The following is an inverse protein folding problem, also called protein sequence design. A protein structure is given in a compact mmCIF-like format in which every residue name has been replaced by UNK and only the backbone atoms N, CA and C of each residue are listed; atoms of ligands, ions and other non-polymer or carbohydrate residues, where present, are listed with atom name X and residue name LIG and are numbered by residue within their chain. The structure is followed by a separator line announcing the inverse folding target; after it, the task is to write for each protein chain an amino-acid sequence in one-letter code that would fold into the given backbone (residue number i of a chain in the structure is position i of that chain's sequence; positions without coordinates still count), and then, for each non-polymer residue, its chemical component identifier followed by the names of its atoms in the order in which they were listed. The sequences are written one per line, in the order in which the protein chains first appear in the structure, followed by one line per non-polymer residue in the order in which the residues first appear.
data_IF_113626844585
#
_entry.id   IF_113626844585
#
_cell.length_a   1.000
_cell.length_b   1.000
_cell.length_c   1.000
_cell.angle_alpha   90.00
_cell.angle_beta   90.00
_cell.angle_gamma   90.00
#
_symmetry.space_group_name_H-M   'P 1'
#
loop_
_entity.id
_entity.type
_entity.pdbx_description
1 polymer ?
#
# COMPACT_ATOMS: atom_id res chain seq x y z
N UNK A 1 -20.29 2.38 6.78
CA UNK A 1 -19.43 3.80 5.93
C UNK A 1 -19.95 4.93 6.97
N UNK A 2 -19.23 5.64 7.45
CA UNK A 2 -19.52 7.11 8.00
C UNK A 2 -19.52 8.20 7.34
N UNK A 3 -19.91 8.39 6.11
CA UNK A 3 -20.24 9.26 5.12
C UNK A 3 -21.09 8.86 4.16
N UNK A 4 -22.45 9.32 3.77
CA UNK A 4 -23.05 9.33 3.03
C UNK A 4 -22.76 9.57 1.63
N UNK A 5 -22.98 7.81 1.32
CA UNK A 5 -22.62 7.02 -0.02
C UNK A 5 -24.29 6.54 -0.83
N UNK A 6 -24.26 7.69 -2.17
CA UNK A 6 -25.70 6.33 -2.38
C UNK A 6 -25.74 5.51 -3.03
N UNK A 7 -26.22 4.62 -3.18
CA UNK A 7 -26.55 2.72 -2.58
C UNK A 7 -25.95 2.78 -4.45
N UNK A 8 -26.33 3.28 -4.84
CA UNK A 8 -25.76 3.08 -6.67
C UNK A 8 -24.43 3.05 -6.95
N UNK A 9 -23.39 3.69 -5.93
CA UNK A 9 -22.09 3.98 -5.78
C UNK A 9 -21.41 3.67 -4.57
N UNK A 10 -22.14 2.73 -3.98
CA UNK A 10 -21.60 1.26 -2.68
C UNK A 10 -20.49 0.67 -3.18
N UNK A 11 -20.32 0.55 -3.75
CA UNK A 11 -19.03 -0.58 -4.70
C UNK A 11 -17.93 0.46 -5.07
N UNK A 12 -18.15 1.39 -5.22
CA UNK A 12 -17.10 2.21 -5.49
C UNK A 12 -16.98 3.66 -4.67
N UNK A 13 -16.71 3.56 -3.40
CA UNK A 13 -17.32 4.81 -2.92
C UNK A 13 -15.66 5.51 -2.78
N UNK A 14 -14.63 5.14 -3.29
CA UNK A 14 -13.63 5.89 -3.22
C UNK A 14 -13.71 7.24 -4.54
N UNK A 15 -13.94 6.01 -5.43
CA UNK A 15 -14.17 7.05 -6.95
C UNK A 15 -15.54 7.94 -6.73
N UNK A 16 -16.52 8.15 -5.83
CA UNK A 16 -17.52 8.73 -5.54
C UNK A 16 -17.10 9.82 -4.50
N UNK A 17 -16.07 9.17 -3.73
CA UNK A 17 -15.73 10.39 -2.62
C UNK A 17 -14.93 11.55 -3.46
N UNK A 18 -13.56 11.00 -4.26
CA UNK A 18 -13.26 12.08 -5.49
C UNK A 18 -13.95 12.72 -6.13
N UNK A 19 -14.57 12.59 -6.66
CA UNK A 19 -15.52 13.40 -7.48
C UNK A 19 -16.78 14.23 -7.11
N UNK A 20 -17.08 14.21 -6.06
CA UNK A 20 -18.25 14.48 -5.07
C UNK A 20 -17.89 15.33 -4.04
N UNK A 21 -16.95 14.87 -2.98
CA UNK A 21 -16.56 15.76 -1.57
C UNK A 21 -15.27 16.39 -1.90
N UNK A 22 -13.97 15.70 -2.07
CA UNK A 22 -13.08 16.48 -2.18
C UNK A 22 -12.40 16.57 -3.61
N UNK A 23 -12.90 17.04 -4.28
CA UNK A 23 -12.32 16.28 -5.92
C UNK A 23 -10.52 16.54 -5.79
N UNK A 24 -10.07 17.52 -5.34
CA UNK A 24 -8.80 18.04 -6.01
C UNK A 24 -7.62 16.94 -4.60
N UNK A 25 -8.22 17.30 -3.30
CA UNK A 25 -7.72 16.48 -2.25
C UNK A 25 -7.36 14.83 -2.63
N UNK A 26 -8.58 14.27 -2.68
CA UNK A 26 -8.74 12.89 -3.19
C UNK A 26 -8.16 12.40 -4.76
N UNK A 27 -8.04 13.15 -5.56
CA UNK A 27 -7.33 12.90 -6.83
C UNK A 27 -5.82 13.00 -6.54
N UNK A 28 -5.17 14.01 -5.65
CA UNK A 28 -4.05 14.26 -5.53
C UNK A 28 -3.59 13.00 -4.71
N UNK A 29 -3.93 12.42 -3.52
CA UNK A 29 -3.89 11.38 -2.47
C UNK A 29 -3.28 9.92 -3.57
N UNK A 30 -4.54 9.73 -4.37
CA UNK A 30 -4.55 8.56 -5.01
C UNK A 30 -3.10 9.07 -6.26
N UNK A 31 -3.09 9.62 -6.73
CA UNK A 31 -2.13 10.38 -7.87
C UNK A 31 -0.76 9.77 -6.93
N UNK A 32 -0.76 9.88 -5.45
CA UNK A 32 0.56 9.88 -4.75
C UNK A 32 0.36 8.20 -4.30
N UNK A 33 -0.37 7.69 -3.92
CA UNK A 33 -0.84 6.24 -3.83
C UNK A 33 -0.09 5.81 -5.64
N UNK A 34 -0.56 5.87 -6.53
CA UNK A 34 -0.25 5.39 -7.74
C UNK A 34 1.47 5.78 -8.03
N UNK A 35 2.05 6.57 -7.85
CA UNK A 35 3.40 6.82 -7.63
C UNK A 35 4.04 6.32 -7.01
N UNK A 36 4.18 5.68 -6.11
CA UNK A 36 4.44 4.63 -5.46
C UNK A 36 4.62 3.32 -5.93
N UNK A 37 3.58 3.09 -6.36
CA UNK A 37 3.58 1.18 -7.17
C UNK A 37 4.62 1.59 -8.29
N UNK A 38 4.52 3.07 -9.78
CA UNK A 38 5.12 3.48 -10.60
C UNK A 38 6.53 3.40 -10.80
N UNK A 39 7.06 4.01 -9.34
CA UNK A 39 8.54 4.50 -9.43
C UNK A 39 9.36 4.25 -8.13
N UNK A 40 8.66 3.54 -7.17
CA UNK A 40 9.82 2.69 -6.16
C UNK A 40 10.60 1.98 -7.07
N UNK A 41 12.02 2.03 -6.29
CA UNK A 41 12.97 1.27 -6.64
C UNK A 41 13.37 -0.24 -5.74
N UNK A 42 12.13 -0.29 -4.90
CA UNK A 42 12.37 -1.80 -3.84
C UNK A 42 11.89 -2.91 -4.98
N UNK A 43 12.56 -3.56 -4.22
CA UNK A 43 12.03 -5.24 -4.77
C UNK A 43 10.89 -5.22 -4.87
N UNK A 44 9.89 -6.23 -4.82
CA UNK A 44 8.81 -6.64 -5.20
C UNK A 44 8.43 -7.09 -3.96
N UNK A 45 8.64 -7.79 -3.10
CA UNK A 45 8.81 -8.24 -1.69
C UNK A 45 9.42 -7.53 -0.57
N UNK A 46 10.10 -6.37 -0.47
CA UNK A 46 10.59 -5.23 0.45
C UNK A 46 9.54 -4.36 0.33
N UNK A 47 8.78 -4.40 -0.98
CA UNK A 47 7.80 -3.51 -1.11
C UNK A 47 6.44 -3.77 -0.61
N UNK A 48 6.17 -5.20 -0.80
CA UNK A 48 4.80 -5.63 -0.42
C UNK A 48 5.10 -5.86 1.27
N UNK A 49 5.95 -6.50 1.39
CA UNK A 49 6.35 -6.75 2.96
C UNK A 49 6.15 -5.29 3.87
N UNK A 50 6.75 -4.33 3.06
CA UNK A 50 6.10 -2.57 4.57
C UNK A 50 4.67 -2.49 3.99
N UNK A 51 4.14 -2.58 2.72
CA UNK A 51 3.02 -2.46 2.30
C UNK A 51 1.81 -3.48 3.04
N UNK A 52 2.03 -4.56 3.32
CA UNK A 52 1.14 -5.51 4.04
C UNK A 52 0.99 -5.36 4.96
N UNK A 53 2.03 -4.97 5.71
CA UNK A 53 2.30 -4.69 7.69
C UNK A 53 1.52 -3.44 7.79
N UNK A 54 2.11 -2.13 7.03
CA UNK A 54 1.08 -1.18 6.88
C UNK A 54 -0.57 -1.09 7.07
N UNK A 55 -1.05 -2.10 6.17
CA UNK A 55 -2.27 -2.47 5.54
C UNK A 55 -2.66 -3.16 6.99
N UNK A 56 -2.47 -4.14 7.62
CA UNK A 56 -2.30 -4.78 8.89
C UNK A 56 -2.60 -3.83 10.34
N UNK A 57 -1.61 -2.79 10.35
CA UNK A 57 -1.81 -1.48 11.36
C UNK A 57 -2.84 -0.86 11.18
N UNK A 58 -3.18 -0.89 9.60
CA UNK A 58 -4.26 0.40 9.84
C UNK A 58 -5.62 0.05 9.84
N UNK A 59 -6.00 -1.48 9.70
CA UNK A 59 -6.99 -2.58 9.61
C UNK A 59 -8.03 -2.55 8.49
N UNK A 60 -6.80 -1.86 7.54
CA UNK A 60 -7.73 -1.56 5.77
C UNK A 60 -8.40 -3.18 5.40
N UNK A 61 -9.28 -3.58 5.01
CA UNK A 61 -9.76 -4.75 5.13
C UNK A 61 -8.98 -4.87 3.54
N UNK A 62 -9.87 -3.69 2.38
CA UNK A 62 -9.16 -3.86 0.83
C UNK A 62 -7.97 -3.79 0.94
N UNK A 63 -6.84 -3.16 1.56
CA UNK A 63 -5.46 -3.08 1.69
C UNK A 63 -4.45 -4.32 1.92
N UNK A 64 -5.23 -5.10 2.97
CA UNK A 64 -4.87 -6.54 2.95
C UNK A 64 -5.11 -7.44 2.01
N UNK A 65 -6.11 -7.06 1.23
CA UNK A 65 -6.65 -8.43 0.27
C UNK A 65 -5.73 -7.89 -1.42
N UNK A 66 -5.28 -6.47 -1.38
CA UNK A 66 -4.42 -6.41 -2.60
C UNK A 66 -3.39 -7.13 -2.67
N UNK A 67 -2.82 -7.84 -3.93
CA UNK A 67 -1.63 -7.80 -3.95
C UNK A 67 -1.03 -7.56 -5.71
N UNK A 68 -0.20 -6.80 -5.09
CA UNK A 68 0.62 -5.78 -6.15
C UNK A 68 1.20 -7.07 -7.29
N UNK A 69 1.48 -8.34 -7.37
CA UNK A 69 1.66 -8.95 -8.31
C UNK A 69 0.43 -9.49 -9.16
N UNK A 70 -0.83 -9.70 -8.62
CA UNK A 70 -2.21 -9.51 -8.64
C UNK A 70 -2.99 -8.42 -9.68
N UNK A 71 -2.94 -7.49 -8.59
CA UNK A 71 -4.03 -6.56 -9.31
C UNK A 71 -3.35 -5.19 -9.25
N UNK A 72 -2.01 -4.92 -9.34
CA UNK A 72 -1.34 -3.68 -9.87
C UNK A 72 -1.81 -3.26 -10.98
N UNK A 73 -1.68 -3.82 -12.13
CA UNK A 73 -1.72 -3.66 -13.55
C UNK A 73 -3.33 -3.44 -13.71
N UNK A 74 -4.34 -3.69 -13.08
CA UNK A 74 -5.32 -3.48 -13.28
C UNK A 74 -5.73 -1.92 -12.22
N UNK A 75 -4.91 -2.02 -11.11
CA UNK A 75 -4.98 -0.49 -10.16
C UNK A 75 -4.54 0.24 -11.26
N UNK A 76 -3.41 0.44 -11.99
CA UNK A 76 -3.11 1.52 -12.62
C UNK A 76 -3.78 1.78 -13.91
N UNK A 77 -3.93 0.74 -14.57
CA UNK A 77 -4.59 1.22 -15.64
C UNK A 77 -5.64 1.62 -15.50
N UNK A 78 -6.66 1.62 -14.36
CA UNK A 78 -7.68 2.81 -14.21
C UNK A 78 -7.84 4.45 -13.85
N UNK A 79 -6.23 4.43 -13.90
CA UNK A 79 -5.73 6.20 -13.74
C UNK A 79 -4.71 5.77 -15.25
N UNK A 80 -4.88 5.77 -15.93
CA UNK A 80 -3.78 5.65 -17.64
C UNK A 80 -2.37 5.29 -17.02
N UNK A 81 -1.99 4.49 -15.86
CA UNK A 81 -0.59 4.50 -15.85
C UNK A 81 -0.51 2.79 -16.28
N UNK A 82 1.12 2.83 -16.30
CA UNK A 82 1.93 1.89 -16.74
C UNK A 82 2.37 0.75 -15.86
N UNK A 83 1.59 -0.14 -15.85
CA UNK A 83 1.81 -1.42 -15.09
C UNK A 83 3.01 -2.40 -15.21
N UNK A 84 3.61 -1.96 -16.42
CA UNK A 84 5.04 -2.84 -16.23
C UNK A 84 6.13 -2.59 -15.92
N UNK A 85 6.29 -1.69 -15.12
CA UNK A 85 6.89 -1.31 -13.73
C UNK A 85 6.90 -2.39 -12.64
N UNK A 86 5.91 -2.75 -12.39
CA UNK A 86 5.79 -3.18 -10.90
C UNK A 86 5.96 -4.83 -10.77
N UNK A 87 5.86 -5.26 -11.87
CA UNK A 87 5.80 -6.76 -12.31
C UNK A 87 7.41 -7.24 -12.48
N UNK A 88 8.19 -5.92 -12.89
CA UNK A 88 9.23 -6.17 -13.61
C UNK A 88 10.12 -5.88 -12.31
N UNK A 89 10.13 -5.88 -11.46
CA UNK A 89 11.04 -5.40 -9.68
C UNK A 89 11.61 -6.40 -9.21
N UNK A 90 12.58 -7.49 -10.23
CA UNK A 90 13.34 -8.31 -10.33
C UNK A 90 12.95 -9.34 -9.52
N UNK A 91 12.01 -10.37 -8.69
CA UNK A 91 11.84 -11.05 -7.96
C UNK A 91 10.93 -11.70 -7.97
N UNK A 92 10.60 -13.08 -7.61
CA UNK A 92 9.83 -13.89 -7.46
C UNK A 92 8.16 -13.07 -6.81
N UNK A 93 6.88 -13.11 -7.33
CA UNK A 93 6.18 -12.53 -6.93
C UNK A 93 5.39 -12.97 -5.16
N UNK A 94 5.77 -12.53 -4.05
CA UNK A 94 4.91 -12.61 -2.68
C UNK A 94 3.74 -13.97 -3.18
N UNK A 95 4.08 -15.07 -2.52
CA UNK A 95 2.85 -15.63 -2.69
C UNK A 95 2.04 -15.64 -1.05
N UNK A 96 1.08 -16.57 -0.94
CA UNK A 96 -0.11 -16.24 0.30
C UNK A 96 0.69 -16.48 1.44
N UNK A 97 1.86 -17.35 1.66
CA UNK A 97 2.73 -17.79 2.59
C UNK A 97 3.39 -16.62 3.25
N UNK A 98 3.83 -15.98 1.79
CA UNK A 98 4.50 -14.58 2.46
C UNK A 98 3.49 -13.75 3.07
N UNK A 99 2.38 -13.20 2.76
CA UNK A 99 1.41 -12.84 3.13
C UNK A 99 0.93 -13.13 4.30
N UNK A 100 0.85 -13.96 5.00
CA UNK A 100 0.50 -14.74 5.63
C UNK A 100 1.41 -14.39 7.32
N UNK A 101 2.71 -14.39 6.68
CA UNK A 101 3.84 -14.26 7.80
C UNK A 101 3.63 -12.90 8.49
N UNK A 102 3.79 -12.34 7.45
CA UNK A 102 4.54 -10.36 8.18
C UNK A 102 3.98 -10.41 8.96
N UNK A 103 2.67 -10.43 9.74
CA UNK A 103 1.73 -10.27 11.04
C UNK A 103 3.43 -11.05 12.10
N UNK A 104 3.67 -12.19 11.87
CA UNK A 104 4.89 -12.14 12.59
C UNK A 104 6.19 -12.00 11.99
N UNK A 105 6.55 -11.49 11.30
CA UNK A 105 7.70 -11.18 10.54
C UNK A 105 9.39 -11.42 11.24
N UNK A 106 8.86 -11.07 12.75
CA UNK A 106 10.08 -10.96 13.53
C UNK A 106 10.79 -12.22 13.83
N UNK A 107 9.49 -13.47 13.78
CA UNK A 107 10.33 -15.22 13.98
C UNK A 107 9.98 -15.80 12.75
N UNK A 108 9.60 -15.11 11.47
CA UNK A 108 8.79 -16.34 10.30
C UNK A 108 10.57 -15.94 9.84
N UNK A 109 11.08 -17.41 9.38
CA UNK A 109 12.38 -17.21 8.57
C UNK A 109 11.95 -17.20 7.13
N UNK A 110 11.06 -16.44 6.80
CA UNK A 110 10.82 -16.46 5.26
C UNK A 110 11.45 -14.95 4.63
N UNK A 111 11.29 -14.03 5.36
CA UNK A 111 12.07 -12.78 5.42
C UNK A 111 13.35 -12.77 5.24
N UNK A 112 13.93 -12.20 4.38
CA UNK A 112 15.43 -11.60 4.09
C UNK A 112 15.44 -10.69 5.43
N UNK A 113 16.67 -10.05 5.42
CA UNK A 113 17.20 -8.80 6.20
C UNK A 113 16.70 -7.65 5.86
N UNK A 114 16.70 -7.68 4.61
CA UNK A 114 16.41 -6.34 4.24
C UNK A 114 14.57 -6.38 3.79
N UNK A 115 13.85 -7.68 3.87
CA UNK A 115 12.44 -7.54 3.76
C UNK A 115 11.88 -7.37 5.11
N UNK A 116 13.18 -7.66 6.12
CA UNK A 116 12.63 -7.42 7.55
C UNK A 116 12.90 -6.07 7.84
N UNK A 117 13.88 -5.01 7.90
CA UNK A 117 14.08 -4.39 7.78
C UNK A 117 13.41 -3.14 7.14
N UNK A 118 12.44 -3.56 5.77
CA UNK A 118 11.14 -2.88 5.16
C UNK A 118 9.43 -3.03 6.41
N UNK A 119 9.77 -3.89 6.73
CA UNK A 119 8.65 -4.38 7.86
C UNK A 119 8.85 -3.44 8.99
N UNK A 120 10.05 -3.67 9.65
CA UNK A 120 10.05 -3.05 10.91
C UNK A 120 10.19 -1.52 10.80
N UNK A 121 10.61 -1.12 9.58
CA UNK A 121 10.64 0.43 9.45
C UNK A 121 8.87 0.88 9.26
N UNK A 122 7.81 0.13 8.27
CA UNK A 122 6.67 -0.03 8.44
C UNK A 122 5.92 0.02 9.77
N UNK A 123 5.98 -1.07 10.51
CA UNK A 123 5.94 -1.37 11.90
C UNK A 123 5.90 0.55 12.43
N UNK A 124 7.16 0.74 12.93
CA UNK A 124 7.32 1.77 13.58
C UNK A 124 7.15 3.07 13.02
N UNK A 125 7.48 3.28 11.84
CA UNK A 125 6.77 5.19 11.16
C UNK A 125 5.03 4.58 11.78
N UNK A 126 4.51 3.58 11.31
CA UNK A 126 2.86 3.29 11.39
C UNK A 126 2.72 3.44 13.08
N UNK A 127 3.08 2.89 13.77
CA UNK A 127 2.92 2.68 14.99
C UNK A 127 3.52 3.55 16.61
N UNK A 128 4.20 3.72 16.35
CA UNK A 128 5.58 4.59 16.83
C UNK A 128 6.59 5.57 16.33
N UNK A 129 6.33 6.66 15.22
CA UNK A 129 7.00 7.16 15.03
C UNK A 129 7.88 8.29 15.43
N UNK A 130 7.63 8.31 16.60
CA UNK A 130 9.32 8.83 17.20
C UNK A 130 9.94 7.95 17.76
N UNK A 131 9.88 6.63 18.20
CA UNK A 131 10.73 5.55 18.38
C UNK A 131 11.82 5.16 17.43
N UNK A 132 10.82 5.17 16.24
CA UNK A 132 11.70 4.31 15.28
C UNK A 132 12.66 5.53 14.50
N UNK A 133 12.53 6.78 15.08
CA UNK A 133 13.18 7.78 14.71
C UNK A 133 14.28 8.14 15.37
N UNK A 134 14.20 7.90 16.54
CA UNK A 134 15.22 7.76 17.83
C UNK A 134 15.93 6.43 17.49
N UNK A 135 15.70 5.29 16.99
CA UNK A 135 16.20 4.47 16.65
C UNK A 135 17.57 3.63 16.03
N UNK A 136 18.67 3.97 16.60
CA UNK A 136 20.08 3.94 15.94
C UNK A 136 20.47 2.54 15.80
N UNK A 137 19.91 2.12 16.15
CA UNK A 137 20.39 0.54 15.89
C UNK A 137 19.42 -0.10 15.14
N UNK A 138 19.13 0.53 14.86
CA UNK A 138 17.57 0.48 13.44
C UNK A 138 18.17 0.91 12.28
N UNK A 139 18.56 2.24 12.14
CA UNK A 139 19.13 2.99 11.15
C UNK A 139 20.70 2.77 11.23
N UNK A 140 21.27 1.98 11.88
CA UNK A 140 22.18 1.56 11.66
C UNK A 140 22.22 0.32 10.75
N UNK A 141 21.41 -0.21 10.93
CA UNK A 141 21.25 -1.88 10.40
C UNK A 141 20.74 -1.00 8.49
N UNK A 142 19.25 -0.34 8.91
CA UNK A 142 18.92 -0.15 7.58
C UNK A 142 20.02 0.63 6.54
N UNK A 143 20.73 1.47 7.15
CA UNK A 143 21.96 2.02 6.37
C UNK A 143 22.58 1.28 5.57
N UNK A 144 22.78 -0.05 6.29
CA UNK A 144 23.58 -0.71 6.06
C UNK A 144 23.18 -1.82 5.00
N UNK A 145 21.54 -1.98 4.69
CA UNK A 145 21.36 -2.41 3.90
C UNK A 145 20.30 -1.94 2.70
N UNK A 146 20.07 -0.72 2.71
CA UNK A 146 19.74 0.33 1.53
C UNK A 146 20.56 1.39 1.28
N UNK A 147 20.27 2.21 0.37
CA UNK A 147 20.79 3.39 0.19
C UNK A 147 19.72 4.20 0.45
N UNK A 148 20.08 5.42 1.05
CA UNK A 148 19.36 6.38 1.61
C UNK A 148 18.22 6.93 -0.04
N UNK A 149 18.68 6.62 -1.05
CA UNK A 149 17.70 6.52 -1.71
C UNK A 149 16.71 5.82 -1.71
N UNK A 150 16.75 4.22 -1.23
CA UNK A 150 16.12 3.32 -1.45
C UNK A 150 14.91 3.73 0.00
N UNK A 151 15.84 3.97 1.30
CA UNK A 151 15.17 4.51 2.54
C UNK A 151 14.22 5.71 2.29
N UNK A 152 14.42 6.72 1.52
CA UNK A 152 13.52 8.04 0.92
C UNK A 152 12.57 7.00 0.26
N UNK A 153 12.92 6.46 -0.78
CA UNK A 153 11.66 5.40 -1.60
C UNK A 153 10.44 5.12 -0.62
N UNK A 154 11.17 4.10 0.25
CA UNK A 154 10.42 3.49 1.39
C UNK A 154 9.31 4.25 2.24
N UNK A 155 9.97 5.07 2.85
CA UNK A 155 9.45 6.20 3.36
C UNK A 155 8.25 7.00 2.99
N UNK A 156 8.29 7.13 1.98
CA UNK A 156 6.95 8.10 1.09
C UNK A 156 6.48 6.83 0.44
N UNK A 157 6.93 6.11 0.38
CA UNK A 157 5.79 4.45 0.22
C UNK A 157 4.96 4.11 1.19
N UNK A 158 5.50 4.29 2.44
CA UNK A 158 4.95 4.17 3.73
C UNK A 158 3.96 4.98 4.40
N UNK A 159 4.36 6.19 3.72
CA UNK A 159 3.27 7.81 3.97
C UNK A 159 2.24 7.60 3.51
N UNK A 160 2.47 7.21 1.99
CA UNK A 160 0.95 7.08 1.53
C UNK A 160 -0.05 6.22 1.70
N UNK A 161 0.81 4.76 2.32
CA UNK A 161 -0.21 3.84 3.00
C UNK A 161 -0.86 4.16 3.81
N UNK A 162 -0.08 4.55 4.67
CA UNK A 162 -0.46 5.22 5.97
C UNK A 162 -1.66 5.94 5.49
N UNK A 163 -1.62 6.89 4.76
CA UNK A 163 -2.44 8.01 4.77
C UNK A 163 -3.66 7.45 4.15
N UNK A 164 -3.66 6.91 2.78
CA UNK A 164 -4.73 6.55 2.60
C UNK A 164 -5.37 5.24 2.63
N UNK A 165 -4.33 4.27 3.40
CA UNK A 165 -5.79 3.60 4.59
C UNK A 165 -5.86 3.54 5.41
N UNK A 166 -5.62 4.35 6.38
CA UNK A 166 -6.31 5.14 7.48
C UNK A 166 -7.47 5.78 7.36
N UNK A 167 -7.24 6.82 6.38
CA UNK A 167 -8.58 7.28 6.07
C UNK A 167 -9.68 6.44 5.26
N UNK A 168 -9.67 5.52 4.74
CA UNK A 168 -10.43 4.93 4.13
C UNK A 168 -10.56 3.82 4.95
N UNK A 169 -10.34 3.28 6.09
CA UNK A 169 -10.63 2.99 6.95
C UNK A 169 -11.51 3.60 8.19
N UNK A 170 -11.45 4.64 8.68
CA UNK A 170 -11.32 5.52 9.43
C UNK A 170 -12.66 5.88 8.58
N UNK A 171 -13.58 6.11 7.20
CA UNK A 171 -14.55 6.33 6.89
C UNK A 171 -15.19 5.28 6.84
N UNK A 172 -15.32 3.85 6.73
CA UNK A 172 -15.57 3.08 6.33
C UNK A 172 -15.82 2.56 4.74
N UNK A 173 -14.74 2.74 4.30
CA UNK A 173 -14.89 2.99 2.64
C UNK A 173 -14.17 1.81 2.17
N UNK A 174 -13.02 1.00 2.72
CA UNK A 174 -12.15 -0.27 2.23
C UNK A 174 -13.19 -1.46 2.61
N UNK A 175 -13.98 -1.29 3.19
CA UNK A 175 -14.93 -2.86 3.22
C UNK A 175 -15.59 -3.35 1.73
N UNK A 176 -15.88 -2.34 0.95
CA UNK A 176 -16.76 -2.33 -0.23
C UNK A 176 -15.91 -2.14 -1.41
N UNK A 177 -15.08 -2.21 -1.61
CA UNK A 177 -14.16 -2.15 -2.45
C UNK A 177 -13.70 -3.51 -2.75
N UNK A 178 -14.12 -4.27 -4.00
CA UNK A 178 -13.68 -5.44 -4.77
C UNK A 178 -12.79 -4.98 -5.70
N UNK A 179 -11.05 -5.35 -5.82
CA UNK A 179 -10.40 -5.11 -6.99
C UNK A 179 -11.23 -5.09 -8.43
N UNK A 180 -11.59 -6.16 -8.53
CA UNK A 180 -12.71 -6.04 -9.60
C UNK A 180 -13.56 -4.84 -10.23
N UNK A 181 -14.02 -4.05 -9.12
CA UNK A 181 -14.42 -2.81 -9.79
C UNK A 181 -13.83 -1.67 -10.17
N UNK A 182 -12.75 -1.71 -10.24
CA UNK A 182 -11.99 -0.48 -10.96
C UNK A 182 -12.09 -0.82 -12.80
N UNK A 183 -12.25 -1.87 -13.04
CA UNK A 183 -12.23 -2.06 -14.47
C UNK A 183 -13.60 -2.31 -15.11
N UNK A 184 -15.10 -2.07 -14.30
CA UNK A 184 -16.11 -2.40 -14.88
C UNK A 184 -16.26 -0.87 -15.35
N UNK A 185 -16.12 -0.75 -17.13
CA UNK A 185 -16.00 -0.35 -18.27
C UNK A 185 -18.31 -0.48 -17.57
N UNK A 186 -18.68 0.63 -17.59
CA UNK A 186 -20.54 0.39 -17.78
C UNK A 186 -20.16 0.31 -19.32
N UNK A 187 -21.32 -0.92 -19.76
CA UNK A 187 -21.70 -1.12 -21.14
C UNK A 187 -22.90 -0.45 -20.82
N UNK A 188 -23.34 0.71 -22.06
CA UNK A 188 -24.62 1.21 -21.78
C UNK A 188 -25.26 0.37 -22.02
N UNK A 189 -26.51 0.80 -21.09
CA UNK A 189 -27.84 0.25 -21.21
C UNK A 189 -28.55 0.26 -22.88
#
# INVERSE_FOLDING_TARGET
MRINIPDEHQFQPIAYVKDSYAPGIVQAALEFSRATYQHSKLTLREFEGARMRTAQINGCELCQTFRSGRDAAEYLSSFDGDASSIVTRGHAIPDEQFYGAVADWKISPLFTDRERAAIEYAEGLGLDPQGIARNEDFWQRASSLFSDEELVDLSYCIASWIGNGRVSHALGIDGVCQIGAFSRKREPA
#
